data_IF_192291555543
#
_entry.id   IF_192291555543
#
_cell.length_a   1.000
_cell.length_b   1.000
_cell.length_c   1.000
_cell.angle_alpha   90.00
_cell.angle_beta   90.00
_cell.angle_gamma   90.00
#
_symmetry.space_group_name_H-M   'P 1'
#
loop_
_entity.id
_entity.type
_entity.pdbx_description
1 polymer ?
#
# COMPACT_ATOMS: atom_id res chain seq x y z
N UNK A 1 12.48 10.77 11.18
CA UNK A 1 12.79 10.03 9.73
C UNK A 1 13.81 9.74 10.42
N UNK A 2 13.72 7.91 10.40
CA UNK A 2 15.48 7.68 10.27
C UNK A 2 16.85 7.63 9.54
N UNK A 3 17.80 7.39 9.87
CA UNK A 3 19.48 7.98 8.82
C UNK A 3 19.35 6.80 8.34
N UNK A 4 18.45 6.46 7.48
CA UNK A 4 18.83 5.12 6.23
C UNK A 4 19.18 5.79 5.36
N UNK A 5 20.61 4.84 5.08
CA UNK A 5 21.33 5.56 3.94
C UNK A 5 20.27 5.19 2.36
N UNK A 6 19.32 4.93 2.26
CA UNK A 6 18.13 4.70 1.35
C UNK A 6 17.54 6.66 1.12
N UNK A 7 17.31 7.01 2.48
CA UNK A 7 16.64 8.20 1.88
C UNK A 7 18.00 9.38 2.02
N UNK A 8 19.05 9.16 2.36
CA UNK A 8 20.12 10.14 2.13
C UNK A 8 20.52 9.93 0.65
N UNK A 9 20.74 9.03 -0.08
CA UNK A 9 21.03 8.37 -1.22
C UNK A 9 19.90 8.78 -2.22
N UNK A 10 18.82 9.93 -1.87
CA UNK A 10 17.97 9.84 -2.82
C UNK A 10 18.13 11.23 -3.34
N UNK A 11 18.79 12.31 -2.86
CA UNK A 11 18.62 13.67 -3.24
C UNK A 11 17.80 14.49 -2.53
N UNK A 12 16.88 13.86 -1.54
CA UNK A 12 15.86 14.84 -1.13
C UNK A 12 16.99 15.57 0.26
N UNK A 13 16.45 16.46 0.56
CA UNK A 13 16.62 17.29 2.10
C UNK A 13 16.12 16.70 3.37
N UNK A 14 16.48 16.15 4.76
CA UNK A 14 15.81 15.35 5.25
C UNK A 14 14.76 16.44 5.73
N UNK A 15 14.92 17.82 5.63
CA UNK A 15 13.71 18.66 5.84
C UNK A 15 12.64 18.47 4.57
N UNK A 16 12.85 18.44 3.60
CA UNK A 16 11.73 18.19 2.51
C UNK A 16 10.90 16.51 2.59
N UNK A 17 12.00 15.88 2.96
CA UNK A 17 11.45 14.37 2.99
C UNK A 17 10.31 14.28 4.42
N UNK A 18 10.73 14.89 5.48
CA UNK A 18 9.82 14.98 6.89
C UNK A 18 8.90 15.43 6.36
N UNK A 19 9.08 16.57 5.89
CA UNK A 19 7.73 17.51 5.12
C UNK A 19 6.73 17.08 4.45
N UNK A 20 7.56 16.36 3.77
CA UNK A 20 6.80 15.51 2.66
C UNK A 20 5.77 13.88 2.97
N UNK A 21 6.49 13.55 4.05
CA UNK A 21 6.47 12.35 4.62
C UNK A 21 5.03 12.44 5.90
N UNK A 22 5.26 14.05 6.18
CA UNK A 22 4.20 14.67 7.43
C UNK A 22 2.88 14.68 6.44
N UNK A 23 3.03 15.56 5.78
CA UNK A 23 2.10 15.61 4.23
C UNK A 23 1.32 15.07 4.33
N UNK A 24 1.98 13.64 3.36
CA UNK A 24 1.29 12.62 3.24
C UNK A 24 0.52 11.70 4.09
N UNK A 25 1.06 11.44 5.69
CA UNK A 25 0.28 11.02 6.84
C UNK A 25 -1.22 11.56 7.08
N UNK A 26 -1.16 12.77 7.46
CA UNK A 26 -2.08 13.71 7.35
C UNK A 26 -3.11 13.63 6.12
N UNK A 27 -2.77 13.63 5.21
CA UNK A 27 -3.75 13.38 4.30
C UNK A 27 -4.42 11.90 4.14
N UNK A 28 -3.20 10.95 4.13
CA UNK A 28 -3.97 9.71 4.03
C UNK A 28 -5.29 9.41 5.59
N UNK A 29 -4.85 10.24 6.62
CA UNK A 29 -5.76 10.04 7.80
C UNK A 29 -7.23 10.60 7.81
N UNK A 30 -6.52 11.61 7.04
CA UNK A 30 -7.84 12.92 6.65
C UNK A 30 -9.21 12.11 5.77
N UNK A 31 -8.18 11.49 4.63
CA UNK A 31 -9.01 10.55 3.77
C UNK A 31 -9.64 9.10 4.43
N UNK A 32 -9.09 8.76 5.13
CA UNK A 32 -9.38 7.58 6.32
C UNK A 32 -10.70 7.75 7.05
N UNK A 33 -10.52 9.09 7.57
CA UNK A 33 -11.86 9.97 8.44
C UNK A 33 -12.86 10.00 7.08
N UNK A 34 -12.42 10.71 6.27
CA UNK A 34 -13.55 10.68 5.15
C UNK A 34 -14.38 9.22 4.78
N UNK A 35 -13.43 8.52 4.66
CA UNK A 35 -14.30 7.07 3.89
C UNK A 35 -15.08 6.93 4.83
N UNK A 36 -14.64 6.68 6.35
CA UNK A 36 -15.28 5.91 7.62
C UNK A 36 -16.32 6.55 7.91
N UNK A 37 -16.48 8.23 7.65
CA UNK A 37 -17.47 8.51 8.35
C UNK A 37 -18.95 9.28 6.85
N UNK A 38 -18.27 9.44 5.91
CA UNK A 38 -19.38 9.61 4.74
C UNK A 38 -19.41 8.70 3.81
N UNK A 39 -19.09 8.17 3.30
CA UNK A 39 -19.06 6.91 2.43
C UNK A 39 -18.71 5.48 2.64
N UNK A 40 -19.65 4.57 3.14
CA UNK A 40 -19.17 3.14 3.67
C UNK A 40 -18.77 2.25 2.51
N UNK A 41 -19.15 2.79 0.94
CA UNK A 41 -18.90 2.02 -0.17
C UNK A 41 -17.74 2.07 -0.84
N UNK A 42 -16.10 2.49 -0.35
CA UNK A 42 -14.90 2.23 -0.94
C UNK A 42 -14.51 0.92 -0.93
N UNK A 43 -13.64 0.83 -1.95
CA UNK A 43 -12.82 -0.54 -2.07
C UNK A 43 -12.06 0.01 -0.89
N UNK A 44 -11.40 0.42 -0.34
CA UNK A 44 -10.44 0.54 0.78
C UNK A 44 -10.90 -0.10 2.10
N UNK A 45 -12.16 0.62 2.48
CA UNK A 45 -13.06 -0.18 3.31
C UNK A 45 -13.31 -1.77 3.29
N UNK A 46 -13.64 -2.38 2.13
CA UNK A 46 -14.05 -3.37 1.40
C UNK A 46 -12.55 -4.35 1.86
N UNK A 47 -11.50 -3.53 1.51
CA UNK A 47 -10.08 -4.72 1.46
C UNK A 47 -9.85 -4.51 2.65
N UNK A 48 -10.06 -3.37 3.42
CA UNK A 48 -9.79 -3.96 5.34
C UNK A 48 -10.74 -4.43 6.01
N UNK A 49 -11.65 -5.35 5.18
CA UNK A 49 -13.03 -5.87 5.77
C UNK A 49 -11.93 -7.41 5.63
N UNK A 50 -11.77 -7.75 4.40
CA UNK A 50 -11.32 -8.90 3.89
C UNK A 50 -9.78 -8.91 4.36
N UNK A 51 -9.08 -8.22 4.32
CA UNK A 51 -8.12 -8.18 5.61
C UNK A 51 -8.35 -8.59 6.76
N UNK A 52 -9.70 -8.63 7.67
CA UNK A 52 -10.05 -8.60 9.04
C UNK A 52 -10.53 -9.95 9.17
N UNK A 53 -10.86 -11.08 7.33
CA UNK A 53 -10.99 -12.04 7.75
C UNK A 53 -9.53 -12.94 7.35
N UNK A 54 -9.25 -12.50 6.72
CA UNK A 54 -7.54 -13.70 6.57
C UNK A 54 -6.86 -13.33 7.76
N UNK A 55 -6.92 -12.28 8.61
CA UNK A 55 -6.43 -11.80 9.88
C UNK A 55 -6.72 -12.57 10.85
N UNK A 56 -7.74 -13.17 10.92
CA UNK A 56 -8.58 -14.11 11.85
C UNK A 56 -7.93 -15.47 11.30
N UNK A 57 -8.15 -15.80 10.23
CA UNK A 57 -7.75 -16.92 9.64
C UNK A 57 -6.14 -17.80 10.11
N UNK A 58 -5.33 -16.20 9.65
CA UNK A 58 -4.32 -16.54 10.73
C UNK A 58 -4.13 -16.88 11.55
N UNK A 59 -4.79 -15.74 12.43
CA UNK A 59 -5.01 -16.47 14.10
C UNK A 59 -5.17 -17.54 14.63
N UNK A 60 -6.59 -18.41 13.71
CA UNK A 60 -6.95 -19.51 14.02
C UNK A 60 -6.04 -20.88 13.53
N UNK A 61 -5.70 -20.45 11.94
CA UNK A 61 -5.05 -21.39 11.43
C UNK A 61 -3.90 -21.26 10.02
N UNK A 62 -2.79 -20.43 11.22
CA UNK A 62 -2.00 -20.17 10.07
C UNK A 62 -1.10 -21.05 8.87
N UNK A 63 -1.52 -22.36 9.06
CA UNK A 63 -1.43 -23.46 8.07
C UNK A 63 -2.15 -23.22 6.59
N UNK A 64 -3.37 -22.39 7.13
CA UNK A 64 -4.17 -22.51 6.22
C UNK A 64 -3.94 -21.44 5.17
N UNK A 65 -3.80 -20.38 6.60
CA UNK A 65 -3.34 -18.57 5.67
C UNK A 65 -2.07 -19.07 4.56
N UNK A 66 -1.45 -19.89 4.85
CA UNK A 66 -0.03 -20.06 3.98
C UNK A 66 -0.10 -20.49 2.37
N UNK A 67 -1.15 -21.40 3.03
CA UNK A 67 -1.46 -22.90 2.21
C UNK A 67 -3.01 -21.92 0.83
N UNK A 68 -3.51 -20.78 1.55
CA UNK A 68 -4.61 -20.19 1.14
C UNK A 68 -4.08 -20.11 -0.86
N UNK A 69 -2.54 -19.77 -1.61
CA UNK A 69 -2.42 -19.94 -2.19
C UNK A 69 -2.50 -20.65 -3.27
N UNK A 70 -3.18 -22.21 -2.79
CA UNK A 70 -2.73 -23.19 -3.82
C UNK A 70 -3.85 -23.67 -3.70
N UNK A 71 -4.67 -23.28 -2.74
CA UNK A 71 -6.44 -23.56 -3.06
C UNK A 71 -7.32 -22.98 -3.91
N UNK A 72 -7.08 -21.48 -4.47
CA UNK A 72 -7.45 -20.69 -5.33
C UNK A 72 -6.81 -20.78 -6.63
N UNK A 73 -5.53 -21.00 -6.53
CA UNK A 73 -4.71 -21.68 -8.04
C UNK A 73 -5.62 -22.72 -8.23
N UNK A 74 -5.94 -23.66 -8.01
CA UNK A 74 -7.01 -25.10 -8.26
C UNK A 74 -7.85 -24.75 -8.76
N UNK A 75 -8.95 -23.86 -7.91
CA UNK A 75 -10.51 -23.07 -7.99
C UNK A 75 -10.65 -22.59 -9.61
N UNK A 76 -9.99 -22.01 -9.84
CA UNK A 76 -9.67 -20.71 -11.02
C UNK A 76 -8.75 -21.35 -11.96
N UNK A 77 -7.80 -22.56 -12.11
CA UNK A 77 -7.22 -22.83 -13.16
C UNK A 77 -6.48 -22.00 -13.54
N UNK A 78 -4.85 -22.68 -13.87
CA UNK A 78 -3.77 -21.99 -14.37
C UNK A 78 -3.74 -21.81 -15.84
N UNK A 79 -5.09 -22.33 -16.34
CA UNK A 79 -5.38 -21.94 -17.64
C UNK A 79 -6.16 -20.38 -18.09
N UNK A 80 -6.49 -19.02 -16.79
CA UNK A 80 -7.11 -18.30 -17.13
C UNK A 80 -6.17 -17.23 -16.87
N UNK A 81 -4.99 -17.06 -17.61
CA UNK A 81 -3.74 -16.40 -17.38
C UNK A 81 -4.09 -15.12 -18.03
N UNK A 82 -4.52 -15.08 -19.18
CA UNK A 82 -4.59 -14.02 -20.09
C UNK A 82 -5.96 -13.54 -20.55
N UNK A 83 -7.43 -14.00 -19.51
CA UNK A 83 -8.47 -13.28 -19.69
C UNK A 83 -8.65 -12.10 -19.09
N UNK A 84 -9.58 -11.32 -19.68
CA UNK A 84 -9.81 -10.27 -19.30
C UNK A 84 -10.78 -9.77 -17.84
N UNK A 85 -11.48 -10.66 -17.44
CA UNK A 85 -11.89 -11.03 -16.10
C UNK A 85 -11.95 -12.10 -15.27
N UNK A 86 -11.56 -12.06 -14.25
CA UNK A 86 -11.46 -12.93 -13.52
C UNK A 86 -10.41 -13.95 -13.41
N UNK A 87 -9.20 -13.18 -13.66
CA UNK A 87 -7.82 -14.22 -14.99
C UNK A 87 -7.05 -14.30 -12.68
N UNK A 88 -6.25 -15.26 -13.32
CA UNK A 88 -5.38 -15.63 -12.46
C UNK A 88 -4.41 -14.66 -11.72
N UNK A 89 -3.99 -13.32 -12.64
CA UNK A 89 -3.52 -12.45 -11.88
C UNK A 89 -4.30 -11.54 -11.06
N UNK A 90 -5.52 -10.92 -11.52
CA UNK A 90 -6.11 -9.86 -10.70
C UNK A 90 -6.83 -10.78 -9.18
N UNK A 91 -6.92 -12.15 -9.40
CA UNK A 91 -6.91 -12.93 -7.99
C UNK A 91 -5.66 -12.61 -6.73
N UNK A 92 -4.28 -13.45 -7.85
CA UNK A 92 -3.33 -13.19 -6.83
C UNK A 92 -3.11 -11.66 -6.07
N UNK A 93 -3.11 -10.83 -7.32
CA UNK A 93 -3.08 -9.15 -6.06
C UNK A 93 -3.81 -8.96 -5.29
N UNK A 94 -5.07 -9.45 -5.11
CA UNK A 94 -6.11 -9.67 -4.14
C UNK A 94 -5.68 -10.68 -3.29
N UNK A 95 -5.63 -11.67 -2.98
CA UNK A 95 -5.40 -12.33 -2.14
C UNK A 95 -3.68 -11.95 -1.08
N UNK A 96 -2.58 -11.40 -2.31
CA UNK A 96 -1.60 -10.85 -1.91
C UNK A 96 -1.70 -9.49 -1.20
N UNK A 97 -2.98 -8.86 -1.34
CA UNK A 97 -3.33 -7.65 -0.85
C UNK A 97 -3.53 -7.81 0.65
N UNK A 98 -5.09 -8.74 0.91
CA UNK A 98 -5.56 -9.05 1.75
C UNK A 98 -4.58 -9.54 2.89
N UNK A 99 -3.67 -10.85 2.13
CA UNK A 99 -2.88 -11.31 3.71
C UNK A 99 -1.78 -10.32 3.83
N UNK A 100 -0.92 -9.19 2.97
CA UNK A 100 -0.40 -7.85 3.90
C UNK A 100 -1.34 -7.07 4.42
N UNK A 101 -2.29 -6.90 4.35
CA UNK A 101 -3.44 -6.38 5.79
C UNK A 101 -3.85 -7.00 6.67
N UNK A 102 -3.71 -8.13 6.32
CA UNK A 102 -3.72 -9.07 7.83
C UNK A 102 -2.37 -9.24 8.74
N UNK A 103 -1.52 -9.10 7.91
CA UNK A 103 -0.04 -9.14 8.46
C UNK A 103 0.00 -7.63 9.25
N UNK A 104 -0.54 -6.49 8.58
CA UNK A 104 0.02 -5.64 9.43
C UNK A 104 -1.50 -5.17 10.61
N UNK A 105 -2.42 -5.79 10.25
CA UNK A 105 -3.62 -6.21 11.62
C UNK A 105 -3.09 -7.10 12.22
N UNK A 106 -1.70 -7.86 12.60
CA UNK A 106 -1.12 -8.22 13.83
C UNK A 106 -0.50 -6.97 14.54
N UNK A 107 -0.39 -6.11 14.01
CA UNK A 107 0.04 -4.56 14.99
C UNK A 107 -1.40 -3.80 14.89
N UNK A 108 -2.11 -3.34 14.15
CA UNK A 108 -2.84 -2.69 14.27
C UNK A 108 -4.20 -3.16 14.80
N UNK A 109 -4.55 -4.81 15.04
CA UNK A 109 -5.89 -5.21 15.49
C UNK A 109 -6.62 -4.93 14.99
N UNK A 110 -6.88 -4.55 13.10
CA UNK A 110 -7.96 -4.23 12.80
C UNK A 110 -8.17 -3.00 12.41
N UNK A 111 -7.16 -2.12 13.09
CA UNK A 111 -8.05 -0.54 12.98
C UNK A 111 -7.47 -0.24 11.62
N UNK A 112 -8.46 0.37 10.67
CA UNK A 112 -8.39 0.48 9.83
C UNK A 112 -7.35 2.22 9.42
N UNK A 113 -7.82 2.93 10.58
CA UNK A 113 -6.84 4.09 10.62
C UNK A 113 -5.08 4.12 11.04
N UNK A 114 -4.80 2.98 11.71
CA UNK A 114 -3.63 2.37 11.62
C UNK A 114 -2.86 2.03 10.88
N UNK A 115 -3.87 1.28 9.80
CA UNK A 115 -3.45 0.33 8.40
C UNK A 115 -3.27 1.50 7.35
N UNK A 116 -3.77 2.56 7.55
CA UNK A 116 -3.98 3.38 6.66
C UNK A 116 -2.16 4.46 7.07
N UNK A 117 -2.16 4.36 8.30
CA UNK A 117 -1.15 4.87 8.44
C UNK A 117 0.88 4.50 8.40
N UNK A 118 0.48 2.72 8.42
CA UNK A 118 1.39 1.77 7.68
C UNK A 118 2.08 1.76 6.38
N UNK A 119 0.53 1.66 5.96
CA UNK A 119 0.37 1.54 3.99
C UNK A 119 0.79 2.72 3.62
N UNK A 120 0.61 4.24 4.20
CA UNK A 120 1.12 5.46 3.52
C UNK A 120 2.66 5.53 4.09
N UNK A 121 3.10 4.89 4.71
CA UNK A 121 4.78 4.85 5.24
C UNK A 121 5.62 3.98 4.07
N UNK A 122 4.73 2.60 3.75
CA UNK A 122 5.45 1.96 2.66
C UNK A 122 5.00 2.52 1.35
N UNK A 123 4.06 3.12 1.20
CA UNK A 123 3.91 3.78 -0.17
C UNK A 123 5.11 4.90 -0.34
N UNK A 124 4.95 5.62 0.92
CA UNK A 124 6.01 6.80 0.91
C UNK A 124 7.67 5.70 0.38
N UNK A 125 7.70 5.07 1.10
CA UNK A 125 9.63 4.65 0.95
C UNK A 125 9.57 4.58 -0.77
N UNK A 126 8.34 3.95 -1.51
CA UNK A 126 8.06 3.45 -2.77
C UNK A 126 8.73 4.81 -3.55
N UNK A 127 7.57 5.85 -3.29
CA UNK A 127 8.17 6.66 -3.72
C UNK A 127 9.14 7.88 -4.01
N UNK A 128 9.58 7.43 -2.77
CA UNK A 128 11.18 7.46 -2.85
C UNK A 128 12.13 7.24 -3.62
N UNK A 129 11.97 6.07 -3.61
CA UNK A 129 12.17 5.25 -4.55
C UNK A 129 12.30 5.52 -6.12
N UNK A 130 11.03 5.68 -6.51
CA UNK A 130 10.52 6.66 -7.90
C UNK A 130 11.55 7.93 -8.11
N UNK A 131 11.58 8.53 -7.05
CA UNK A 131 12.02 10.17 -7.39
C UNK A 131 13.56 10.13 -7.45
N UNK A 132 14.02 9.03 -6.87
CA UNK A 132 15.56 8.72 -6.87
C UNK A 132 15.80 8.29 -8.34
N UNK A 133 15.34 7.61 -9.02
CA UNK A 133 15.62 7.41 -10.52
C UNK A 133 15.06 8.32 -11.20
N UNK A 134 14.02 9.01 -11.48
CA UNK A 134 13.18 9.79 -11.98
C UNK A 134 14.45 10.97 -12.11
N UNK A 135 15.19 11.55 -10.67
CA UNK A 135 16.21 12.53 -10.95
C UNK A 135 17.49 12.21 -11.85
N UNK A 136 17.96 10.66 -11.67
CA UNK A 136 18.82 10.31 -12.47
C UNK A 136 17.91 10.24 -13.88
N UNK A 137 17.37 10.43 -14.53
CA UNK A 137 16.86 10.12 -15.84
C UNK A 137 16.72 11.87 -16.08
N UNK A 138 15.43 12.58 -15.10
CA UNK A 138 15.63 14.15 -15.71
C UNK A 138 16.54 15.39 -14.83
N UNK A 139 17.56 15.12 -15.01
CA UNK A 139 18.58 16.24 -14.62
C UNK A 139 18.18 17.69 -14.70
N UNK A 140 18.25 18.60 -13.29
CA UNK A 140 17.95 20.02 -13.03
C UNK A 140 16.96 19.79 -13.03
N UNK A 141 15.39 19.47 -13.17
CA UNK A 141 13.96 19.01 -12.89
C UNK A 141 13.70 18.57 -11.29
N UNK A 142 14.39 19.30 -10.59
CA UNK A 142 14.45 18.81 -8.84
C UNK A 142 12.80 18.94 -8.70
N UNK A 143 11.98 20.24 -8.97
CA UNK A 143 10.98 20.33 -8.35
C UNK A 143 10.00 20.12 -9.28
N UNK A 144 9.29 19.82 -10.35
CA UNK A 144 9.01 18.52 -11.14
C UNK A 144 8.71 17.53 -11.19
N UNK A 145 9.94 16.60 -10.70
CA UNK A 145 9.82 15.48 -10.56
C UNK A 145 9.33 15.19 -8.77
N UNK A 146 9.78 16.03 -8.15
CA UNK A 146 9.10 16.17 -6.76
C UNK A 146 7.61 16.02 -6.85
N UNK A 147 6.82 16.92 -7.60
CA UNK A 147 5.30 17.17 -7.53
C UNK A 147 4.86 16.15 -8.13
N UNK A 148 5.41 15.70 -9.37
CA UNK A 148 5.02 14.67 -10.08
C UNK A 148 5.13 13.15 -9.29
N UNK A 149 6.33 12.87 -8.51
CA UNK A 149 6.14 11.61 -7.46
C UNK A 149 5.65 11.73 -6.22
N UNK A 150 5.23 12.70 -5.48
CA UNK A 150 4.65 13.27 -4.43
C UNK A 150 3.22 13.70 -3.84
N UNK A 151 2.95 14.70 -5.17
CA UNK A 151 1.87 15.77 -4.58
C UNK A 151 1.00 15.30 -6.04
N UNK A 152 0.76 14.65 -6.79
CA UNK A 152 -0.33 14.04 -7.77
C UNK A 152 -1.30 13.49 -7.05
N UNK A 153 -2.75 13.83 -6.93
CA UNK A 153 -3.86 13.51 -6.43
C UNK A 153 -4.13 12.23 -6.07
N UNK A 154 -3.52 11.21 -7.30
CA UNK A 154 -3.46 9.71 -7.16
C UNK A 154 -2.67 8.90 -6.16
N UNK A 155 -1.45 9.85 -5.97
CA UNK A 155 -0.30 9.22 -5.22
C UNK A 155 -0.35 9.84 -3.63
N UNK A 156 -1.66 10.79 -3.51
CA UNK A 156 -1.63 11.26 -2.10
C UNK A 156 -2.34 10.19 -1.21
N UNK A 157 -3.63 9.72 -2.00
CA UNK A 157 -3.55 8.14 -1.63
C UNK A 157 -2.71 6.81 -1.51
#
# INVERSE_FOLDING_TARGET
MPRIPFVKNAGITQKEARLLFSFKMVVGLLLAFYFTYFSFNFDYLGYNAEGMVEYQLLKENPRQFFNGFSGYLHTYGAGHIFETSNSAWGYFRFILLFKLIAIADLVTQGNFYFNTAIFSTVIFFGHLAFYRVYRQIYPGQKFTVLVATFLLPSLLL
#
